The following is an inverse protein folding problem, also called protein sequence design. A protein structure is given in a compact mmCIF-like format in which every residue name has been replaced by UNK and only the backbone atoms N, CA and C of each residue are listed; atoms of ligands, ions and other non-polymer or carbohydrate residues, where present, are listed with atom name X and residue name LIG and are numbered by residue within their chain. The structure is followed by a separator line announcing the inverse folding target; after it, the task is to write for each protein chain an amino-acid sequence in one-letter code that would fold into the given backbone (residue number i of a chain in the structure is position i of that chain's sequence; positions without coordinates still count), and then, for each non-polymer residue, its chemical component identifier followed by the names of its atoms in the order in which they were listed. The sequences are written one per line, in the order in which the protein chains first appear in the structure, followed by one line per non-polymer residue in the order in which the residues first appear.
data_IF_993486036456
#
_entry.id   IF_993486036456
#
_cell.length_a   1.000
_cell.length_b   1.000
_cell.length_c   1.000
_cell.angle_alpha   90.00
_cell.angle_beta   90.00
_cell.angle_gamma   90.00
#
_symmetry.space_group_name_H-M   'P 1'
#
loop_
_entity.id
_entity.type
_entity.pdbx_description
1 polymer ?
#
# COMPACT_ATOMS: atom_id res chain seq x y z
N UNK A 1 -7.03 -7.53 -14.94
CA UNK A 1 -5.12 -8.39 -14.42
C UNK A 1 -4.45 -7.01 -13.48
N UNK A 2 -5.39 -5.80 -13.51
CA UNK A 2 -4.98 -4.86 -12.22
C UNK A 2 -5.32 -5.37 -11.08
N UNK A 3 -6.06 -6.43 -10.54
CA UNK A 3 -6.84 -6.24 -9.20
C UNK A 3 -5.72 -7.57 -8.41
N UNK A 4 -5.29 -8.42 -9.18
CA UNK A 4 -4.33 -9.27 -8.80
C UNK A 4 -3.30 -8.93 -8.21
N UNK A 5 -2.58 -7.73 -8.93
CA UNK A 5 -1.28 -6.87 -8.63
C UNK A 5 -1.66 -6.40 -7.61
N UNK A 6 -3.08 -5.52 -7.06
CA UNK A 6 -3.43 -4.88 -6.04
C UNK A 6 -3.60 -5.84 -4.88
N UNK A 7 -3.84 -6.66 -4.81
CA UNK A 7 -4.47 -7.86 -3.89
C UNK A 7 -2.52 -8.26 -3.59
N UNK A 8 -1.72 -8.68 -4.51
CA UNK A 8 -0.60 -9.37 -3.96
C UNK A 8 0.41 -8.18 -3.10
N UNK A 9 0.03 -6.78 -3.73
CA UNK A 9 0.61 -5.55 -2.84
C UNK A 9 0.24 -5.59 -1.41
N UNK A 10 -1.21 -5.79 -1.41
CA UNK A 10 -1.34 -5.41 -0.38
C UNK A 10 -1.59 -6.74 0.64
N UNK A 11 -1.50 -7.71 0.29
CA UNK A 11 -1.03 -8.65 0.85
C UNK A 11 0.40 -9.04 1.51
N UNK A 12 1.17 -7.95 0.76
CA UNK A 12 2.55 -8.39 1.22
C UNK A 12 3.27 -6.77 2.03
N UNK A 13 2.29 -6.16 1.52
CA UNK A 13 1.84 -4.63 2.95
C UNK A 13 1.47 -4.66 4.35
N UNK A 14 0.43 -6.07 4.26
CA UNK A 14 -0.24 -6.56 5.66
C UNK A 14 0.85 -7.28 6.32
N UNK A 15 1.74 -7.95 5.37
CA UNK A 15 2.76 -8.93 6.11
C UNK A 15 3.76 -8.37 6.93
N UNK A 16 4.40 -7.05 5.83
CA UNK A 16 5.30 -6.29 6.41
C UNK A 16 5.19 -5.41 7.81
N UNK A 17 3.53 -4.79 7.90
CA UNK A 17 3.14 -3.74 8.57
C UNK A 17 3.37 -4.45 10.07
N UNK A 18 2.89 -6.28 9.91
CA UNK A 18 2.89 -6.84 11.48
C UNK A 18 4.14 -7.31 11.62
N UNK A 19 5.39 -7.18 11.08
CA UNK A 19 6.66 -7.24 11.51
C UNK A 19 6.99 -6.30 12.69
N UNK A 20 8.08 -6.47 13.34
CA UNK A 20 8.36 -5.22 14.67
C UNK A 20 8.75 -4.18 14.16
N UNK A 21 8.34 -2.76 14.47
CA UNK A 21 9.01 -1.57 14.40
C UNK A 21 10.20 -1.46 13.87
N UNK A 22 11.38 -1.61 14.07
CA UNK A 22 13.01 -2.14 13.91
C UNK A 22 13.10 -2.77 12.92
N UNK A 23 12.43 -4.07 12.18
CA UNK A 23 12.15 -4.72 10.86
C UNK A 23 12.88 -4.12 9.76
N UNK A 24 13.90 -4.48 8.95
CA UNK A 24 13.81 -3.84 7.84
C UNK A 24 13.48 -3.39 6.82
N UNK A 25 12.26 -4.69 6.51
CA UNK A 25 11.14 -4.24 5.58
C UNK A 25 10.30 -3.20 6.24
N UNK A 26 9.96 -3.22 6.90
CA UNK A 26 8.70 -2.25 7.90
C UNK A 26 9.21 -0.76 7.89
N UNK A 27 10.63 -0.55 8.06
CA UNK A 27 11.57 0.83 7.84
C UNK A 27 11.55 0.85 6.28
N UNK A 28 11.83 0.03 5.32
CA UNK A 28 12.00 0.04 4.15
C UNK A 28 10.99 0.56 3.39
N UNK A 29 9.45 -0.11 3.75
CA UNK A 29 8.41 0.15 3.36
C UNK A 29 7.57 1.69 3.52
N UNK A 30 8.42 2.44 4.73
CA UNK A 30 8.02 4.00 5.09
C UNK A 30 9.31 4.73 4.60
N UNK A 31 10.52 4.36 4.20
CA UNK A 31 11.51 5.28 3.62
C UNK A 31 10.77 5.74 2.73
N UNK A 32 11.49 7.21 2.68
CA UNK A 32 11.45 8.20 1.55
C UNK A 32 12.47 8.63 0.77
N UNK A 33 12.89 8.32 -0.26
CA UNK A 33 14.35 8.95 -0.11
C UNK A 33 14.15 10.14 -0.97
N UNK A 34 14.99 10.60 -0.03
CA UNK A 34 15.49 11.95 -0.43
C UNK A 34 16.27 12.35 -2.12
N UNK A 35 15.72 13.50 -2.76
CA UNK A 35 16.01 13.74 -3.88
C UNK A 35 15.33 14.02 -5.29
N UNK A 36 16.20 14.13 -5.74
CA UNK A 36 16.19 14.58 -7.48
C UNK A 36 16.00 13.19 -8.41
N UNK A 37 14.87 12.95 -8.85
CA UNK A 37 14.89 12.10 -10.08
C UNK A 37 15.62 12.18 -11.56
N UNK A 38 16.62 11.71 -12.21
CA UNK A 38 17.05 11.58 -13.40
C UNK A 38 15.68 11.83 -14.60
N UNK A 39 15.54 12.57 -15.65
CA UNK A 39 14.72 12.36 -16.33
C UNK A 39 14.66 10.92 -17.31
N UNK A 40 13.95 10.60 -17.80
CA UNK A 40 13.67 9.17 -18.10
C UNK A 40 12.75 8.18 -17.11
N UNK A 41 12.76 8.01 -15.99
CA UNK A 41 12.33 7.66 -15.03
C UNK A 41 10.67 7.59 -14.97
N UNK A 42 10.44 6.40 -14.76
CA UNK A 42 8.66 6.79 -14.44
C UNK A 42 8.49 7.71 -13.24
N UNK A 43 7.48 8.51 -13.55
CA UNK A 43 6.80 9.64 -12.60
C UNK A 43 6.14 8.82 -11.12
N UNK A 44 5.63 7.27 -11.38
CA UNK A 44 4.75 6.94 -10.58
C UNK A 44 6.35 6.23 -9.25
N UNK A 45 5.73 5.95 -8.23
CA UNK A 45 6.57 5.01 -7.22
C UNK A 45 5.72 4.15 -6.77
N UNK A 46 6.15 3.09 -6.38
CA UNK A 46 5.48 2.02 -5.49
C UNK A 46 4.67 2.84 -4.18
N UNK A 47 5.62 3.81 -3.58
CA UNK A 47 5.27 4.64 -2.55
C UNK A 47 3.89 5.46 -2.84
N UNK A 48 3.91 6.14 -3.95
CA UNK A 48 2.87 6.58 -4.53
C UNK A 48 1.60 6.29 -4.95
N UNK A 49 1.84 4.87 -5.86
CA UNK A 49 0.74 3.77 -6.05
C UNK A 49 -0.32 3.39 -4.91
N UNK A 50 0.59 3.30 -4.02
CA UNK A 50 0.07 2.42 -2.65
C UNK A 50 -0.79 3.73 -1.39
N UNK A 51 0.09 4.91 -1.88
CA UNK A 51 -0.78 6.18 -1.17
C UNK A 51 -2.04 6.55 -1.62
N UNK A 52 -1.76 6.37 -2.91
CA UNK A 52 -3.16 6.52 -4.13
C UNK A 52 -4.07 5.58 -3.52
N UNK A 53 -4.09 4.52 -3.42
CA UNK A 53 -4.76 3.49 -3.60
C UNK A 53 -5.22 3.62 -2.06
N UNK A 54 -4.48 3.92 -0.74
CA UNK A 54 -5.08 4.01 0.55
C UNK A 54 -5.70 5.34 0.78
N UNK A 55 -5.50 6.25 0.00
CA UNK A 55 -6.38 7.24 0.27
C UNK A 55 -7.93 7.33 -0.79
N UNK A 56 -7.46 6.34 -1.71
CA UNK A 56 -9.13 6.27 -2.53
C UNK A 56 -9.78 5.37 -1.29
N UNK A 57 -9.62 5.11 -0.21
CA UNK A 57 -9.96 4.53 1.23
C UNK A 57 -10.26 4.86 2.33
N UNK A 58 -9.62 6.65 1.98
CA UNK A 58 -9.55 7.46 3.16
C UNK A 58 -8.88 7.17 3.98
N UNK A 59 -8.09 5.84 3.81
CA UNK A 59 -6.85 5.67 4.85
C UNK A 59 -5.60 6.17 4.75
N UNK A 60 -5.07 6.56 5.70
CA UNK A 60 -3.41 7.22 6.02
C UNK A 60 -2.69 5.82 6.87
N UNK A 61 -1.24 5.84 6.62
CA UNK A 61 -0.41 5.24 6.95
C UNK A 61 -0.40 4.95 8.70
N UNK A 62 -0.87 5.84 9.53
CA UNK A 62 -1.44 5.09 11.10
C UNK A 62 -2.42 4.35 10.88
N UNK A 63 -3.36 4.77 10.42
CA UNK A 63 -4.29 3.94 10.08
C UNK A 63 -4.09 2.25 9.62
N UNK A 64 -3.62 2.21 8.59
CA UNK A 64 -3.32 0.78 7.78
C UNK A 64 -2.14 0.20 8.88
N UNK A 65 -1.26 0.82 9.97
CA UNK A 65 -0.92 -0.02 10.51
C UNK A 65 -1.55 -0.70 11.85
N UNK A 66 -2.40 0.10 12.45
CA UNK A 66 -3.26 -0.76 12.96
C UNK A 66 -4.63 -1.57 12.70
N UNK A 67 -4.77 -1.37 11.15
CA UNK A 67 -5.67 -2.18 10.54
C UNK A 67 -5.04 -3.77 10.37
N UNK A 68 -3.98 -3.33 10.04
CA UNK A 68 -2.65 -4.58 9.87
C UNK A 68 -2.43 -5.20 10.94
N UNK A 69 -2.94 -5.24 12.26
CA UNK A 69 -2.42 -6.30 13.46
C UNK A 69 -3.96 -7.00 12.95
N UNK A 70 -4.85 -6.52 12.56
CA UNK A 70 -6.21 -7.51 12.74
C UNK A 70 -6.16 -8.41 11.55
N UNK A 71 -6.30 -9.59 11.47
CA UNK A 71 -5.98 -10.16 9.95
C UNK A 71 -7.50 -10.42 9.45
N UNK A 72 -8.75 -10.33 10.06
CA UNK A 72 -9.92 -10.64 9.10
C UNK A 72 -10.27 -8.66 8.78
N UNK A 73 -9.79 -7.67 9.57
CA UNK A 73 -9.88 -6.34 9.19
C UNK A 73 -9.27 -6.43 7.94
N UNK A 74 -7.54 -6.78 8.14
CA UNK A 74 -7.08 -6.64 7.33
C UNK A 74 -7.48 -7.33 5.53
N UNK A 75 -8.17 -7.92 5.62
CA UNK A 75 -8.39 -8.84 4.97
C UNK A 75 -9.98 -8.55 3.80
N UNK A 76 -10.76 -7.86 4.51
CA UNK A 76 -11.76 -6.65 4.48
C UNK A 76 -11.64 -5.79 3.76
N UNK A 77 -10.27 -4.83 4.34
CA UNK A 77 -9.90 -3.65 3.68
C UNK A 77 -9.57 -4.31 2.22
N UNK A 78 -8.88 -5.18 1.92
CA UNK A 78 -7.84 -5.50 0.75
C UNK A 78 -9.12 -6.29 -0.09
N UNK A 79 -10.04 -6.63 -0.05
CA UNK A 79 -11.22 -7.18 -0.41
C UNK A 79 -11.95 -6.04 -0.89
N UNK A 80 -12.15 -5.17 -0.14
CA UNK A 80 -13.05 -3.56 -0.78
C UNK A 80 -11.67 -2.64 -1.27
N UNK A 81 -10.84 -2.82 -1.26
CA UNK A 81 -10.00 -1.79 -2.19
C UNK A 81 -9.76 -2.65 -3.40
N UNK A 82 -9.75 -4.06 -3.44
CA UNK A 82 -10.37 -4.85 -4.87
C UNK A 82 -11.44 -4.47 -5.86
N UNK A 83 -12.87 -4.31 -4.79
CA UNK A 83 -13.82 -3.85 -5.39
C UNK A 83 -13.41 -2.75 -5.57
N UNK A 84 -12.98 -1.44 -5.03
CA UNK A 84 -13.47 -0.24 -5.01
C UNK A 84 -12.11 0.14 -6.76
N UNK A 85 -11.20 -0.68 -6.92
CA UNK A 85 -10.31 -0.57 -7.68
C UNK A 85 -11.00 -1.07 -9.60
N UNK A 86 -12.50 -1.39 -9.02
CA UNK A 86 -13.22 -2.06 -10.70
C UNK A 86 -13.69 -0.35 -11.18
N UNK A 87 -14.13 0.83 -10.35
CA UNK A 87 -14.86 2.16 -10.37
C UNK A 87 -13.91 3.20 -11.10
N UNK A 88 -12.49 2.95 -11.20
CA UNK A 88 -11.69 4.18 -11.06
C UNK A 88 -11.05 3.66 -12.98
N UNK A 89 -11.25 3.26 -14.17
CA UNK A 89 -11.46 2.80 -15.01
C UNK A 89 -12.54 3.55 -15.87
N UNK A 90 -12.84 4.85 -16.17
CA UNK A 90 -13.54 5.43 -17.02
C UNK A 90 -12.76 6.55 -17.39
#
# INVERSE_FOLDING_TARGET
METIIIRRRWRWIGQVLRKEQDAIPRVAVQWRPEGHRKRGRPKTTWRRTVEAEAAAMGQSWGTLRMLAQDREQWKEFVAALIANGKKGSK
#
